data_IF_461160981399
#
_entry.id   IF_461160981399
#
_cell.length_a   1.000
_cell.length_b   1.000
_cell.length_c   1.000
_cell.angle_alpha   90.00
_cell.angle_beta   90.00
_cell.angle_gamma   90.00
#
_symmetry.space_group_name_H-M   'P 1'
#
loop_
_entity.id
_entity.type
_entity.pdbx_description
1 polymer ?
#
# COMPACT_ATOMS: atom_id res chain seq x y z
N UNK A 1 5.82 -14.48 -19.37
CA UNK A 1 4.92 -13.70 -21.02
C UNK A 1 4.45 -12.41 -19.96
N UNK A 2 3.87 -11.77 -20.56
CA UNK A 2 3.92 -10.49 -20.49
C UNK A 2 2.57 -10.05 -19.33
N UNK A 3 2.71 -9.08 -18.20
CA UNK A 3 1.77 -8.40 -17.69
C UNK A 3 1.69 -7.10 -18.94
N UNK A 4 0.87 -7.41 -18.45
CA UNK A 4 -0.31 -6.42 -19.96
C UNK A 4 -0.60 -4.76 -19.07
N UNK A 5 0.28 -4.52 -19.21
CA UNK A 5 0.22 -2.80 -17.97
C UNK A 5 -0.93 -1.92 -18.87
N UNK A 6 -1.48 -1.84 -19.36
CA UNK A 6 -2.51 -1.47 -20.56
C UNK A 6 -3.94 -2.06 -19.50
N UNK A 7 -4.21 -3.21 -19.49
CA UNK A 7 -5.24 -3.94 -19.03
C UNK A 7 -4.94 -4.02 -17.49
N UNK A 8 -3.76 -3.74 -16.64
CA UNK A 8 -3.97 -4.09 -15.30
C UNK A 8 -4.50 -2.19 -14.92
N UNK A 9 -4.19 -1.27 -16.00
CA UNK A 9 -4.46 -0.18 -15.84
C UNK A 9 -5.84 0.34 -16.00
N UNK A 10 -6.37 0.08 -16.97
CA UNK A 10 -7.89 -0.06 -17.74
C UNK A 10 -8.89 -0.75 -16.12
N UNK A 11 -8.22 -1.58 -15.92
CA UNK A 11 -9.08 -2.78 -15.17
C UNK A 11 -8.92 -2.11 -13.57
N UNK A 12 -7.81 -1.86 -12.51
CA UNK A 12 -7.46 -1.08 -11.93
C UNK A 12 -8.41 0.31 -11.85
N UNK A 13 -8.70 1.19 -12.67
CA UNK A 13 -9.14 2.43 -13.09
C UNK A 13 -10.93 1.86 -12.85
N UNK A 14 -11.43 1.09 -13.78
CA UNK A 14 -12.61 0.59 -13.56
C UNK A 14 -13.30 0.56 -12.01
N UNK A 15 -12.30 -0.57 -11.08
CA UNK A 15 -12.76 -0.87 -10.01
C UNK A 15 -12.67 -0.01 -8.60
N UNK A 16 -11.76 0.76 -8.93
CA UNK A 16 -12.01 2.64 -7.99
C UNK A 16 -13.08 3.40 -8.72
N UNK A 17 -14.00 2.68 -9.58
CA UNK A 17 -15.12 3.85 -10.17
C UNK A 17 -16.40 3.05 -9.50
N UNK A 18 -15.94 1.96 -8.80
CA UNK A 18 -17.61 1.08 -8.32
C UNK A 18 -17.72 1.80 -7.15
N UNK A 19 -19.11 1.76 -6.45
CA UNK A 19 -19.74 1.49 -5.11
C UNK A 19 -18.59 1.36 -3.96
N UNK A 20 -17.59 0.22 -4.29
CA UNK A 20 -16.49 -0.40 -3.25
C UNK A 20 -15.33 0.28 -3.11
N UNK A 21 -15.32 0.87 -4.92
CA UNK A 21 -13.72 1.89 -4.75
C UNK A 21 -14.03 3.37 -4.16
N UNK A 22 -15.65 3.63 -3.93
CA UNK A 22 -15.97 5.18 -3.83
C UNK A 22 -15.50 4.81 -1.81
N UNK A 23 -16.32 3.61 -1.20
CA UNK A 23 -16.33 3.52 -0.15
C UNK A 23 -14.56 3.13 0.52
N UNK A 24 -13.78 2.36 -0.31
CA UNK A 24 -12.57 2.20 0.10
C UNK A 24 -11.21 3.56 -0.22
N UNK A 25 -12.25 4.51 -0.90
CA UNK A 25 -11.41 6.31 -1.26
C UNK A 25 -11.85 7.11 0.27
N UNK A 26 -13.02 7.06 0.74
CA UNK A 26 -13.28 7.72 1.69
C UNK A 26 -13.01 6.58 2.83
N UNK A 27 -12.15 5.30 3.06
CA UNK A 27 -11.98 5.14 4.46
C UNK A 27 -10.43 5.28 3.98
N UNK A 28 -9.74 5.05 2.97
CA UNK A 28 -8.56 5.95 3.04
C UNK A 28 -7.92 7.41 2.99
N UNK A 29 -9.26 8.34 2.90
CA UNK A 29 -9.15 9.79 3.50
C UNK A 29 -8.84 9.77 4.62
N UNK A 30 -10.08 8.96 5.34
CA UNK A 30 -10.39 9.13 6.98
C UNK A 30 -9.27 8.68 8.06
N UNK A 31 -8.29 7.34 7.26
CA UNK A 31 -6.90 6.76 7.82
C UNK A 31 -6.19 8.24 7.81
N UNK A 32 -5.72 8.52 6.24
CA UNK A 32 -5.07 9.07 6.09
C UNK A 32 -5.07 10.90 7.03
N UNK A 33 -6.06 11.20 6.87
CA UNK A 33 -6.42 12.55 7.73
C UNK A 33 -6.52 12.33 8.90
N UNK A 34 -6.82 11.09 9.43
CA UNK A 34 -6.49 10.74 11.28
C UNK A 34 -5.33 10.82 11.46
N UNK A 35 -4.49 10.08 10.75
CA UNK A 35 -3.01 9.82 11.09
C UNK A 35 -2.31 11.15 10.80
N UNK A 36 -2.17 11.93 9.69
CA UNK A 36 -1.64 13.28 9.66
C UNK A 36 -1.80 14.08 10.89
N UNK A 37 -3.09 14.29 11.21
CA UNK A 37 -3.43 15.28 12.68
C UNK A 37 -2.86 14.65 13.71
N UNK A 38 -3.15 12.97 13.80
CA UNK A 38 -2.32 12.55 14.68
C UNK A 38 -0.66 12.59 15.15
N UNK A 39 0.35 13.17 13.87
CA UNK A 39 1.45 13.03 13.93
C UNK A 39 2.05 14.22 13.79
N UNK A 40 1.09 15.06 13.45
CA UNK A 40 1.10 16.82 13.28
C UNK A 40 1.14 17.08 15.24
N UNK A 41 0.16 16.55 15.73
CA UNK A 41 0.01 16.97 17.07
C UNK A 41 1.14 16.33 17.76
N UNK A 42 1.37 15.30 17.86
CA UNK A 42 2.06 13.81 18.38
C UNK A 42 3.68 15.04 18.27
N UNK A 43 4.01 15.70 17.29
CA UNK A 43 5.29 16.07 17.23
C UNK A 43 5.35 17.68 17.95
N UNK A 44 4.23 18.00 17.23
CA UNK A 44 4.35 19.27 18.06
C UNK A 44 4.10 19.57 20.19
N UNK A 45 3.76 18.31 20.56
CA UNK A 45 3.76 18.14 22.01
C UNK A 45 5.04 17.67 22.68
N UNK A 46 5.84 17.02 21.42
CA UNK A 46 7.36 16.58 22.05
C UNK A 46 8.20 17.97 21.88
N UNK A 47 8.17 18.34 20.65
CA UNK A 47 9.07 19.28 20.34
C UNK A 47 9.46 20.43 21.61
N UNK A 48 10.54 20.55 21.93
CA UNK A 48 11.13 21.96 22.98
C UNK A 48 10.27 23.29 22.26
N UNK A 49 9.98 24.05 23.39
CA UNK A 49 9.58 25.22 22.84
C UNK A 49 9.55 26.31 22.24
N UNK A 50 10.90 26.47 22.37
CA UNK A 50 11.98 27.01 21.03
C UNK A 50 11.34 26.65 19.71
N UNK A 51 11.26 25.68 19.94
CA UNK A 51 10.57 25.23 18.07
C UNK A 51 9.31 24.61 17.87
N UNK A 52 8.47 24.43 18.85
CA UNK A 52 7.32 24.26 19.05
C UNK A 52 6.45 25.74 18.88
N UNK A 53 6.81 26.99 19.10
CA UNK A 53 6.36 28.16 18.60
C UNK A 53 6.40 28.63 17.15
N UNK A 54 7.77 28.59 16.48
CA UNK A 54 8.02 28.04 14.82
C UNK A 54 7.09 27.32 13.74
N UNK A 55 6.94 25.87 14.67
CA UNK A 55 6.59 24.80 14.24
C UNK A 55 4.93 24.80 14.12
N UNK A 56 4.55 25.20 15.40
CA UNK A 56 2.79 25.84 15.69
C UNK A 56 2.11 26.91 14.84
N UNK A 57 3.20 27.53 14.15
CA UNK A 57 2.90 28.74 13.14
C UNK A 57 2.37 28.04 11.46
N UNK A 58 3.67 27.10 11.06
CA UNK A 58 3.44 26.43 10.07
C UNK A 58 2.77 24.81 9.90
N UNK A 59 2.47 24.32 11.59
CA UNK A 59 1.83 23.22 11.53
C UNK A 59 0.40 23.29 10.42
N UNK A 60 -0.01 22.13 9.96
CA UNK A 60 -0.99 22.50 9.05
C UNK A 60 -2.29 21.37 10.29
N UNK A 61 -2.90 20.19 9.50
CA UNK A 61 -3.82 19.80 10.50
C UNK A 61 -3.56 19.28 11.80
N UNK A 62 -3.84 19.67 12.93
CA UNK A 62 -3.74 19.17 14.44
C UNK A 62 -5.11 18.93 15.20
N UNK A 63 -5.18 18.09 16.15
CA UNK A 63 -5.77 17.53 16.89
C UNK A 63 -5.62 18.40 18.06
N UNK A 64 -6.63 18.84 18.77
CA UNK A 64 -6.99 19.58 20.52
C UNK A 64 -7.09 18.71 21.64
N UNK A 65 -5.96 18.29 21.54
CA UNK A 65 -5.35 17.00 22.23
C UNK A 65 -4.16 17.31 22.72
N UNK A 66 -3.63 16.21 23.60
CA UNK A 66 -2.19 16.14 24.44
C UNK A 66 -1.05 15.61 23.34
N UNK A 67 0.01 16.05 23.30
CA UNK A 67 1.22 15.27 22.68
C UNK A 67 0.76 13.48 23.24
N UNK A 68 1.68 13.26 24.56
CA UNK A 68 1.13 11.68 24.68
C UNK A 68 0.04 11.25 23.72
N UNK A 69 -1.28 12.07 24.50
CA UNK A 69 -2.63 10.87 23.58
C UNK A 69 -2.73 10.96 21.87
N UNK A 70 -2.10 12.21 21.02
CA UNK A 70 -2.22 12.15 19.95
C UNK A 70 -0.87 11.46 19.58
N UNK A 71 0.03 10.31 20.62
CA UNK A 71 1.10 9.41 19.92
C UNK A 71 0.32 8.13 20.51
N UNK A 72 -0.47 7.76 21.48
CA UNK A 72 -0.96 6.45 21.66
C UNK A 72 -1.79 6.67 20.43
N UNK A 73 -3.21 7.40 20.11
CA UNK A 73 -3.83 7.83 18.82
C UNK A 73 -3.32 7.33 17.54
N UNK A 74 -1.47 7.78 17.29
CA UNK A 74 -0.97 7.08 16.09
C UNK A 74 -0.81 5.86 16.51
N UNK A 75 -0.23 5.31 17.18
CA UNK A 75 -0.10 4.09 17.59
C UNK A 75 -0.73 3.14 17.59
N UNK A 76 -2.66 3.52 17.81
CA UNK A 76 -3.64 2.76 17.69
C UNK A 76 -4.25 2.77 16.24
N UNK A 77 -3.66 3.62 15.13
CA UNK A 77 -3.64 3.81 13.87
C UNK A 77 -3.64 3.09 13.01
N UNK A 78 -1.92 2.80 13.31
CA UNK A 78 -1.19 2.00 12.99
C UNK A 78 -1.50 0.45 12.59
N UNK A 79 -2.06 -0.39 13.46
CA UNK A 79 -3.23 -1.72 13.38
C UNK A 79 -4.14 -1.53 12.69
N UNK A 80 -5.23 -0.21 12.95
CA UNK A 80 -6.11 -0.14 12.08
C UNK A 80 -6.03 -0.03 10.77
N UNK A 81 -5.03 0.84 10.26
CA UNK A 81 -4.27 1.13 8.85
C UNK A 81 -4.38 -0.57 8.06
N UNK A 82 -2.96 -1.16 8.84
CA UNK A 82 -3.02 -2.55 8.51
C UNK A 82 -4.20 -3.39 8.42
N UNK A 83 -4.95 -3.16 9.48
CA UNK A 83 -6.32 -4.01 8.95
C UNK A 83 -7.31 -3.41 7.89
N UNK A 84 -6.99 -1.97 7.52
CA UNK A 84 -7.54 -1.61 6.57
C UNK A 84 -7.14 -2.41 4.65
N UNK A 85 -5.59 -2.12 5.05
CA UNK A 85 -5.05 -2.53 3.65
C UNK A 85 -5.43 -4.05 3.49
N UNK A 86 -5.62 -4.83 4.29
CA UNK A 86 -5.77 -6.49 4.32
C UNK A 86 -7.13 -6.31 4.14
N UNK A 87 -8.21 -5.52 4.47
CA UNK A 87 -9.69 -5.78 3.70
C UNK A 87 -9.31 -5.28 2.36
N UNK A 88 -8.93 -4.10 1.93
CA UNK A 88 -8.64 -3.52 0.91
C UNK A 88 -8.14 -4.64 0.03
N UNK A 89 -6.91 -5.59 0.30
CA UNK A 89 -6.11 -6.35 -0.83
C UNK A 89 -7.03 -7.69 -0.55
N UNK A 90 -8.13 -7.91 -0.04
CA UNK A 90 -9.11 -9.21 -0.35
C UNK A 90 -10.23 -8.56 -1.33
N UNK A 91 -10.83 -7.05 -0.98
CA UNK A 91 -12.02 -6.54 -1.72
C UNK A 91 -11.71 -6.48 -2.78
N UNK A 92 -10.41 -5.85 -3.37
CA UNK A 92 -9.58 -5.71 -4.55
C UNK A 92 -9.48 -7.17 -5.69
N UNK A 93 -9.29 -8.53 -4.92
CA UNK A 93 -9.23 -9.39 -5.45
C UNK A 93 -10.40 -10.29 -6.03
N UNK A 94 -11.76 -9.34 -5.62
CA UNK A 94 -13.09 -10.01 -6.04
C UNK A 94 -12.98 -10.51 -7.19
N UNK A 95 -13.66 -11.04 -7.93
CA UNK A 95 -14.52 -10.95 -9.75
C UNK A 95 -15.07 -9.52 -9.75
N UNK A 96 -15.24 -8.82 -10.64
CA UNK A 96 -15.89 -7.00 -10.93
C UNK A 96 -17.44 -7.27 -10.88
N UNK A 97 -17.76 -8.57 -10.70
CA UNK A 97 -19.49 -8.44 -10.72
C UNK A 97 -19.62 -8.74 -9.36
N UNK A 98 -18.57 -8.96 -8.49
CA UNK A 98 -19.09 -8.97 -7.19
C UNK A 98 -18.31 -7.99 -5.92
N UNK A 99 -17.54 -7.30 -6.66
CA UNK A 99 -17.18 -5.99 -6.12
C UNK A 99 -18.32 -4.97 -5.38
N UNK A 100 -19.41 -5.16 -5.82
CA UNK A 100 -20.69 -4.52 -5.04
C UNK A 100 -20.83 -4.80 -3.53
N UNK A 101 -20.00 -5.59 -2.92
CA UNK A 101 -20.34 -5.71 -1.50
C UNK A 101 -18.49 -6.52 -0.80
N UNK A 102 -18.60 -6.37 0.01
CA UNK A 102 -17.40 -6.72 0.72
C UNK A 102 -17.43 -8.62 1.42
N UNK A 103 -16.53 -8.98 0.98
CA UNK A 103 -16.29 -10.26 0.93
C UNK A 103 -16.69 -10.45 2.54
N UNK A 104 -17.52 -11.65 2.89
CA UNK A 104 -17.97 -12.41 3.96
C UNK A 104 -16.50 -12.33 4.61
N UNK A 105 -15.34 -13.27 3.84
CA UNK A 105 -13.97 -13.61 4.77
C UNK A 105 -13.23 -12.38 4.77
N UNK A 106 -13.72 -11.16 4.13
CA UNK A 106 -13.17 -10.16 4.23
C UNK A 106 -12.39 -9.66 5.69
N UNK A 107 -13.14 -10.41 6.58
CA UNK A 107 -12.37 -10.38 8.35
C UNK A 107 -11.81 -11.20 8.65
N UNK A 108 -11.96 -12.50 8.20
CA UNK A 108 -11.27 -14.00 8.37
C UNK A 108 -10.33 -13.66 8.85
N UNK A 109 -9.78 -13.69 10.71
CA UNK A 109 -8.69 -14.29 10.45
C UNK A 109 -7.48 -12.78 10.66
N UNK A 110 -8.53 -11.44 10.83
CA UNK A 110 -7.83 -10.40 11.10
C UNK A 110 -6.86 -9.87 11.45
N UNK A 111 -6.80 -10.14 13.18
CA UNK A 111 -5.86 -10.09 13.86
C UNK A 111 -4.34 -10.48 13.76
N UNK A 112 -4.26 -11.47 13.48
CA UNK A 112 -3.12 -12.73 13.07
C UNK A 112 -2.61 -11.63 11.56
N UNK A 113 -3.08 -11.40 10.37
CA UNK A 113 -2.77 -11.05 9.31
C UNK A 113 -2.41 -9.42 9.51
N UNK A 114 -3.09 -8.58 10.22
CA UNK A 114 -2.84 -7.64 10.81
C UNK A 114 -1.58 -7.04 11.17
N UNK A 115 -1.11 -8.43 12.25
CA UNK A 115 -0.01 -8.13 13.17
C UNK A 115 1.25 -9.11 12.11
N UNK A 116 1.17 -9.69 11.18
CA UNK A 116 1.72 -9.70 9.69
C UNK A 116 1.95 -8.60 9.35
N UNK A 117 0.97 -7.97 8.41
CA UNK A 117 1.04 -6.94 7.54
C UNK A 117 1.99 -5.56 8.13
N UNK A 118 1.81 -5.29 9.61
CA UNK A 118 2.45 -4.36 10.80
C UNK A 118 3.82 -4.80 10.35
N UNK A 119 4.01 -5.99 11.20
CA UNK A 119 5.39 -6.62 10.90
C UNK A 119 6.48 -6.39 9.73
N UNK A 120 5.26 -7.12 8.47
CA UNK A 120 6.10 -7.08 7.15
C UNK A 120 6.42 -5.59 6.39
N UNK A 121 5.33 -4.73 6.77
CA UNK A 121 5.13 -3.34 6.36
C UNK A 121 6.52 -2.70 6.88
N UNK A 122 6.78 -2.48 8.33
CA UNK A 122 8.09 -2.57 9.22
C UNK A 122 9.39 -2.89 8.51
N UNK A 123 9.23 -4.13 8.29
CA UNK A 123 10.47 -4.63 7.46
C UNK A 123 10.58 -3.75 6.21
N UNK A 124 9.95 -4.31 5.13
CA UNK A 124 9.72 -3.72 3.98
C UNK A 124 9.93 -1.83 3.62
N UNK A 125 9.15 -1.06 4.80
CA UNK A 125 9.75 0.00 4.98
C UNK A 125 10.85 0.20 5.07
N UNK A 126 11.82 -0.06 5.84
CA UNK A 126 12.88 -0.25 6.66
C UNK A 126 13.75 -0.81 5.36
N UNK A 127 14.04 -1.73 4.60
CA UNK A 127 14.44 -2.41 3.14
C UNK A 127 14.64 -1.20 2.75
N UNK A 128 13.54 -0.64 1.93
CA UNK A 128 13.45 0.60 1.03
C UNK A 128 14.06 1.97 1.18
N UNK A 129 13.80 2.25 2.92
CA UNK A 129 14.71 3.76 3.08
C UNK A 129 16.23 3.43 3.37
N UNK A 130 16.63 2.19 3.88
CA UNK A 130 18.44 1.94 3.94
C UNK A 130 18.81 1.52 2.36
N UNK A 131 18.11 0.84 1.37
CA UNK A 131 18.05 0.65 0.13
C UNK A 131 18.29 2.35 -0.45
N UNK A 132 17.13 3.09 -0.31
CA UNK A 132 17.02 4.34 -0.69
C UNK A 132 18.12 5.50 -0.03
N UNK A 133 18.67 5.28 0.74
CA UNK A 133 20.21 5.92 1.76
C UNK A 133 20.97 5.47 1.18
N UNK A 134 21.66 4.40 0.75
CA UNK A 134 22.87 4.31 0.12
C UNK A 134 22.65 4.28 -1.29
N UNK A 135 21.64 4.22 -2.05
CA UNK A 135 21.23 4.57 -3.39
C UNK A 135 20.00 4.76 -3.94
N UNK A 136 19.43 5.30 -5.10
CA UNK A 136 18.13 5.26 -4.80
C UNK A 136 17.82 4.35 -5.87
N UNK A 137 18.74 3.18 -6.69
CA UNK A 137 18.55 1.89 -7.16
C UNK A 137 17.91 0.94 -6.00
N UNK A 138 19.25 0.64 -5.18
CA UNK A 138 18.56 -0.72 -3.98
C UNK A 138 17.48 -0.25 -3.44
N UNK A 139 16.68 0.88 -3.07
CA UNK A 139 15.12 1.77 -2.84
C UNK A 139 14.07 0.73 -3.55
N UNK A 140 14.81 1.10 -4.55
CA UNK A 140 13.93 1.15 -5.84
C UNK A 140 13.58 -0.79 -6.21
N UNK A 141 15.02 -1.23 -6.25
CA UNK A 141 14.90 -2.70 -6.28
C UNK A 141 14.18 -3.17 -5.36
N UNK A 142 14.02 -2.97 -4.17
CA UNK A 142 13.69 -3.29 -2.83
C UNK A 142 11.57 -3.15 -2.98
N UNK A 143 11.84 -1.81 -3.16
CA UNK A 143 10.33 -1.35 -3.65
C UNK A 143 9.01 -2.33 -4.73
N UNK A 144 9.87 -2.65 -5.51
CA UNK A 144 10.10 -3.60 -6.82
C UNK A 144 9.11 -4.89 -6.09
N UNK A 145 10.41 -5.55 -5.41
CA UNK A 145 10.68 -6.78 -4.99
C UNK A 145 9.28 -6.80 -4.04
N UNK A 146 9.21 -6.24 -3.14
CA UNK A 146 8.19 -6.08 -2.33
C UNK A 146 6.76 -5.66 -2.52
N UNK A 147 6.55 -5.54 -3.85
CA UNK A 147 5.31 -5.14 -4.32
C UNK A 147 3.89 -5.69 -4.14
N UNK A 148 3.83 -6.62 -3.78
CA UNK A 148 2.55 -7.37 -3.99
C UNK A 148 2.70 -8.17 -2.33
N UNK A 149 3.31 -7.31 -1.24
CA UNK A 149 3.49 -8.82 -0.02
C UNK A 149 2.13 -8.21 0.98
N UNK A 150 1.45 -7.23 0.28
CA UNK A 150 0.36 -6.93 1.03
C UNK A 150 -0.80 -8.08 0.77
N UNK A 151 -0.75 -8.30 -0.80
CA UNK A 151 -1.55 -8.96 -1.17
C UNK A 151 -1.16 -10.82 -1.18
N UNK A 152 -0.13 -11.05 -1.11
CA UNK A 152 0.38 -12.48 -0.57
C UNK A 152 -0.17 -12.49 0.98
N UNK A 153 -0.27 -11.53 2.11
CA UNK A 153 0.00 -12.12 3.10
C UNK A 153 -1.26 -12.14 3.68
N UNK A 154 -2.17 -10.85 3.02
CA UNK A 154 -3.57 -10.77 3.41
C UNK A 154 -4.28 -11.72 3.06
N UNK A 155 -4.08 -12.10 1.12
CA UNK A 155 -5.23 -12.75 0.65
C UNK A 155 -4.72 -14.30 0.53
N UNK A 156 -3.45 -14.73 0.51
CA UNK A 156 -2.83 -16.16 0.55
C UNK A 156 -3.18 -16.43 1.95
N UNK A 157 -3.25 -15.49 3.02
CA UNK A 157 -3.18 -16.09 4.64
C UNK A 157 -1.70 -16.80 4.77
N UNK A 158 -0.65 -16.85 4.35
CA UNK A 158 1.00 -16.47 4.30
C UNK A 158 1.18 -16.05 5.58
N UNK A 159 2.45 -16.99 5.68
CA UNK A 159 3.56 -16.22 6.99
C UNK A 159 3.75 -15.11 6.83
N UNK A 160 4.53 -14.12 7.77
CA UNK A 160 5.41 -13.27 7.23
C UNK A 160 6.41 -13.80 6.26
N UNK A 161 7.31 -14.52 6.43
CA UNK A 161 8.87 -14.84 5.78
C UNK A 161 8.12 -15.35 4.42
N UNK A 162 7.27 -16.46 4.49
CA UNK A 162 6.41 -16.74 3.64
C UNK A 162 5.94 -15.99 2.12
N UNK A 163 5.36 -15.35 2.92
CA UNK A 163 4.52 -13.99 1.69
C UNK A 163 5.31 -12.92 1.05
N UNK A 164 6.87 -12.78 2.30
CA UNK A 164 7.79 -11.92 1.85
C UNK A 164 8.60 -12.41 0.15
N UNK A 165 9.05 -13.73 0.80
CA UNK A 165 9.20 -15.23 -0.28
C UNK A 165 8.43 -15.00 -1.62
N UNK A 166 6.91 -15.30 -1.39
CA UNK A 166 6.15 -15.47 -2.41
C UNK A 166 6.00 -13.82 -3.04
N UNK A 167 5.79 -12.60 -2.64
CA UNK A 167 6.25 -11.48 -2.96
C UNK A 167 7.55 -11.26 -4.05
N UNK A 168 8.63 -11.46 -3.72
CA UNK A 168 9.46 -11.67 -4.41
C UNK A 168 9.80 -12.28 -5.66
N UNK A 169 9.07 -13.69 -5.39
CA UNK A 169 9.35 -14.40 -6.38
C UNK A 169 7.89 -14.18 -7.96
N UNK A 170 7.16 -13.21 -7.07
CA UNK A 170 6.05 -12.95 -8.35
C UNK A 170 6.61 -11.83 -8.66
N UNK A 171 7.65 -10.75 -8.19
CA UNK A 171 8.44 -10.00 -9.02
C UNK A 171 9.14 -10.12 -9.86
N UNK A 172 10.16 -11.52 -9.20
CA UNK A 172 11.34 -11.76 -10.46
C UNK A 172 10.82 -12.40 -11.93
N UNK A 173 9.87 -11.90 -12.04
CA UNK A 173 9.06 -12.79 -13.45
C UNK A 173 8.91 -11.45 -14.76
N UNK A 174 9.03 -10.31 -13.56
CA UNK A 174 8.23 -9.27 -14.52
C UNK A 174 8.73 -7.67 -13.71
N UNK A 175 9.95 -8.05 -12.85
CA UNK A 175 10.71 -6.81 -12.72
C UNK A 175 10.80 -5.48 -13.23
N UNK A 176 10.75 -5.55 -14.75
CA UNK A 176 11.10 -4.11 -15.41
C UNK A 176 9.92 -3.83 -16.01
N UNK A 177 8.51 -4.40 -15.55
CA UNK A 177 7.38 -4.28 -16.20
C UNK A 177 6.80 -3.65 -14.83
N UNK A 178 6.62 -3.88 -13.78
CA UNK A 178 6.60 -3.43 -11.97
C UNK A 178 7.52 -2.02 -11.62
N UNK A 179 8.86 -1.76 -12.59
CA UNK A 179 9.81 -1.10 -12.14
C UNK A 179 9.05 0.54 -12.65
N UNK A 180 8.03 0.10 -13.64
CA UNK A 180 7.43 1.31 -14.65
C UNK A 180 6.24 1.88 -13.11
N UNK A 181 5.40 0.86 -12.56
CA UNK A 181 4.62 1.02 -12.41
C UNK A 181 5.03 1.95 -10.52
N UNK A 182 6.14 1.42 -10.13
CA UNK A 182 6.94 1.82 -8.71
C UNK A 182 7.85 3.26 -9.36
N UNK A 183 8.18 3.49 -10.15
CA UNK A 183 8.64 4.51 -10.34
C UNK A 183 7.85 5.58 -10.50
N UNK A 184 6.43 4.73 -11.23
CA UNK A 184 5.28 6.05 -11.48
C UNK A 184 5.00 6.47 -10.33
N UNK A 185 4.83 5.86 -9.31
CA UNK A 185 4.73 6.15 -7.78
C UNK A 185 5.12 6.70 -6.81
N UNK A 186 6.88 6.41 -7.32
CA UNK A 186 7.71 7.23 -6.70
C UNK A 186 7.90 8.89 -6.85
N UNK A 187 7.41 9.45 -8.69
CA UNK A 187 7.39 10.11 -9.05
C UNK A 187 6.18 11.25 -8.70
N UNK A 188 5.53 10.60 -8.56
CA UNK A 188 4.31 11.37 -8.02
C UNK A 188 3.80 11.68 -6.73
N UNK A 189 4.53 10.29 -5.67
CA UNK A 189 4.98 10.84 -4.02
C UNK A 189 5.76 12.13 -4.05
N UNK A 190 7.08 12.37 -5.02
CA UNK A 190 7.87 13.32 -5.24
C UNK A 190 6.85 14.37 -5.40
N UNK A 191 5.75 14.41 -6.33
CA UNK A 191 5.28 15.44 -6.05
C UNK A 191 4.11 16.13 -5.03
N UNK A 192 3.32 14.68 -4.84
CA UNK A 192 2.61 15.31 -3.91
C UNK A 192 3.53 15.76 -2.15
N UNK A 193 4.80 15.33 -1.92
CA UNK A 193 5.72 15.39 -1.52
C UNK A 193 5.98 17.54 -1.28
N UNK A 194 5.94 17.77 -2.59
CA UNK A 194 6.38 19.25 -2.49
C UNK A 194 4.90 19.86 -1.91
N UNK A 195 3.44 19.62 -1.96
CA UNK A 195 2.62 20.37 -2.13
C UNK A 195 2.58 21.06 -0.54
N UNK A 196 2.33 20.81 0.32
CA UNK A 196 2.86 20.56 1.73
C UNK A 196 3.62 21.70 1.98
N UNK A 197 5.12 22.16 1.82
CA UNK A 197 5.80 23.03 1.97
C UNK A 197 6.02 24.06 1.05
N UNK A 198 5.24 23.92 -0.21
CA UNK A 198 4.79 24.91 -0.88
C UNK A 198 3.64 26.33 -0.51
N UNK A 199 2.28 25.14 0.06
CA UNK A 199 1.34 26.22 1.40
C UNK A 199 1.83 26.16 2.36
N UNK A 200 2.65 25.43 3.01
CA UNK A 200 3.28 26.52 3.93
C UNK A 200 4.01 27.98 3.71
N UNK A 201 4.65 28.04 2.94
CA UNK A 201 5.59 29.41 2.27
C UNK A 201 4.28 29.68 2.01
N UNK A 202 3.05 29.97 1.76
CA UNK A 202 2.16 30.96 1.36
C UNK A 202 1.48 31.23 2.36
N UNK A 203 1.72 30.69 3.66
CA UNK A 203 0.93 31.17 4.90
C UNK A 203 -0.08 30.35 5.09
N UNK A 204 -0.90 29.01 4.27
CA UNK A 204 -1.85 27.98 4.37
C UNK A 204 -1.79 26.79 4.68
N UNK A 205 -1.17 26.14 5.51
CA UNK A 205 -0.45 24.79 6.23
C UNK A 205 -1.72 23.83 6.26
N UNK A 206 -2.78 24.18 6.58
CA UNK A 206 -3.65 23.21 6.86
C UNK A 206 -4.41 23.28 5.06
N UNK A 207 -4.41 24.17 4.20
CA UNK A 207 -4.99 23.91 3.13
C UNK A 207 -3.96 23.00 2.38
N UNK A 208 -2.77 23.37 2.68
CA UNK A 208 -1.65 22.24 2.22
C UNK A 208 -1.77 20.57 2.26
N UNK A 209 -1.90 20.44 3.87
CA UNK A 209 -2.34 19.21 4.14
C UNK A 209 -3.53 18.35 4.07
N UNK A 210 -4.92 18.92 3.92
CA UNK A 210 -6.00 18.96 3.04
C UNK A 210 -5.79 18.74 1.41
N UNK A 211 -4.99 19.46 0.46
CA UNK A 211 -4.65 19.44 -0.62
C UNK A 211 -3.72 18.21 -0.50
N UNK A 212 -2.43 17.95 0.08
CA UNK A 212 -1.99 16.91 0.30
C UNK A 212 -2.42 15.76 0.24
N UNK A 213 -3.66 15.14 0.96
CA UNK A 213 -4.35 14.16 1.78
C UNK A 213 -5.36 13.57 0.52
N UNK A 214 -5.79 14.93 -0.31
CA UNK A 214 -6.59 14.04 -1.10
C UNK A 214 -6.57 13.95 -2.68
N UNK A 215 -5.03 14.95 -2.84
CA UNK A 215 -3.66 14.13 -4.02
C UNK A 215 -3.93 12.77 -3.70
N UNK A 216 -3.15 12.16 -2.50
CA UNK A 216 -2.86 11.46 -2.01
C UNK A 216 -3.50 9.97 -2.38
N UNK A 217 -4.83 10.39 -2.38
CA UNK A 217 -6.23 9.40 -2.05
C UNK A 217 -6.66 9.24 -3.28
N UNK A 218 -6.73 10.59 -4.05
CA UNK A 218 -7.16 10.13 -5.59
C UNK A 218 -5.65 9.46 -6.36
N UNK A 219 -4.84 9.28 -6.37
CA UNK A 219 -4.17 8.59 -6.34
C UNK A 219 -3.85 7.17 -6.50
N UNK A 220 -3.52 6.98 -4.83
CA UNK A 220 -2.71 5.64 -4.40
C UNK A 220 -4.49 5.03 -4.53
N UNK A 221 -5.48 5.28 -4.44
CA UNK A 221 -6.47 4.07 -4.53
C UNK A 221 -6.48 3.86 -5.60
N UNK A 222 -6.70 4.53 -6.87
CA UNK A 222 -6.51 3.69 -8.09
C UNK A 222 -5.03 2.96 -8.15
N UNK A 223 -4.39 3.43 -8.05
CA UNK A 223 -2.49 2.80 -8.33
C UNK A 223 -2.58 1.42 -7.12
N UNK A 224 -2.98 1.49 -5.60
CA UNK A 224 -3.83 -0.38 -5.28
C UNK A 224 -4.19 -0.95 -6.00
N UNK A 225 -5.76 -0.51 -6.68
CA UNK A 225 -5.84 -1.43 -7.99
C UNK A 225 -5.87 -2.06 -9.11
N UNK A 226 -4.78 -1.08 -9.31
CA UNK A 226 -3.67 -1.61 -10.53
C UNK A 226 -2.83 -2.65 -10.15
N UNK A 227 -2.36 -2.32 -8.96
CA UNK A 227 -1.29 -3.47 -8.32
C UNK A 227 -2.10 -4.47 -7.66
N UNK A 228 -3.68 -4.52 -7.83
CA UNK A 228 -4.30 -5.75 -7.46
C UNK A 228 -4.33 -6.44 -8.68
N UNK A 229 -4.97 -5.84 -10.19
CA UNK A 229 -4.94 -6.59 -10.84
C UNK A 229 -3.57 -6.75 -11.54
N UNK A 230 -2.65 -6.52 -11.42
CA UNK A 230 -1.33 -6.70 -11.36
C UNK A 230 -0.62 -8.12 -10.81
N UNK A 231 -1.20 -8.11 -9.35
CA UNK A 231 -1.25 -9.25 -8.56
C UNK A 231 -1.61 -10.70 -9.11
N UNK A 232 -2.91 -10.33 -9.77
CA UNK A 232 -4.06 -11.05 -10.07
C UNK A 232 -3.16 -12.09 -11.07
N UNK A 233 -2.84 -11.29 -12.55
CA UNK A 233 -2.46 -11.71 -13.65
C UNK A 233 -0.80 -12.31 -13.50
N UNK A 234 -0.28 -12.06 -12.27
CA UNK A 234 1.07 -12.68 -12.45
C UNK A 234 0.64 -14.28 -11.37
N UNK A 235 -0.20 -14.03 -10.48
CA UNK A 235 -0.86 -15.11 -9.20
C UNK A 235 -0.95 -16.24 -9.87
N UNK A 236 -1.98 -16.14 -11.12
CA UNK A 236 -3.23 -16.65 -11.93
C UNK A 236 -2.54 -17.44 -13.60
N UNK A 237 -0.64 -16.91 -13.47
CA UNK A 237 0.07 -17.61 -14.39
C UNK A 237 0.62 -18.99 -14.46
N UNK A 238 -0.26 -19.89 -15.20
CA UNK A 238 0.13 -21.06 -15.12
C UNK A 238 1.66 -21.90 -14.99
N UNK A 239 2.64 -20.65 -15.53
CA UNK A 239 4.05 -21.16 -15.85
C UNK A 239 5.13 -20.97 -14.64
N UNK A 240 4.06 -20.09 -13.41
CA UNK A 240 4.97 -20.03 -12.09
C UNK A 240 4.79 -21.56 -10.87
N UNK A 241 5.62 -22.24 -11.52
CA UNK A 241 6.49 -23.19 -11.10
C UNK A 241 6.00 -23.56 -9.67
N UNK A 242 5.16 -24.48 -9.44
CA UNK A 242 4.57 -25.02 -8.24
C UNK A 242 3.69 -26.65 -8.79
N UNK A 243 4.57 -27.38 -9.75
CA UNK A 243 4.36 -29.17 -9.67
C UNK A 243 5.55 -29.47 -10.31
N UNK A 244 6.48 -30.53 -10.20
CA UNK A 244 6.68 -31.53 -11.94
C UNK A 244 5.42 -32.26 -11.85
N UNK A 245 4.56 -32.00 -12.88
CA UNK A 245 3.92 -33.31 -13.44
C UNK A 245 4.54 -34.18 -13.62
N UNK A 246 3.61 -35.29 -13.07
CA UNK A 246 4.48 -36.58 -13.03
C UNK A 246 4.63 -37.17 -14.68
N UNK A 247 5.71 -37.13 -15.48
CA UNK A 247 5.67 -37.67 -16.39
C UNK A 247 5.13 -38.69 -16.60
N UNK A 248 4.28 -39.27 -16.80
CA UNK A 248 3.39 -40.51 -17.39
C UNK A 248 4.90 -41.34 -18.25
N UNK A 249 5.53 -42.09 -17.55
CA UNK A 249 6.72 -42.82 -18.29
C UNK A 249 6.00 -44.57 -18.94
N UNK A 250 4.64 -44.10 -18.79
CA UNK A 250 3.88 -45.61 -19.02
C UNK A 250 3.28 -45.65 -20.64
N UNK A 251 3.12 -45.16 -21.07
CA UNK A 251 2.59 -44.88 -23.04
C UNK A 251 2.86 -46.10 -23.60
N UNK A 252 2.51 -47.32 -23.20
CA UNK A 252 2.78 -47.97 -23.74
C UNK A 252 1.52 -48.57 -25.10
N UNK A 253 1.70 -48.60 -26.25
CA UNK A 253 1.18 -48.71 -27.61
C UNK A 253 0.47 -50.06 -27.21
N UNK A 254 -0.53 -50.58 -27.21
CA UNK A 254 -1.08 -51.34 -28.05
C UNK A 254 -1.08 -51.76 -29.21
N UNK A 255 -0.31 -53.11 -29.71
CA UNK A 255 -0.67 -53.23 -30.54
C UNK A 255 0.04 -54.76 -30.93
#
# INVERSE_FOLDING_TARGET
MALHLSHAVSDGLRRTLTRTGGTLLAGFLLIQFATQAAVNTAVLGYLPSDVAGQFSANVGITLPVSGPVALALFCALLPLSAAFFAVVARALVQPFEELSALPADATRRLGRTTVRLLVGGIVVTVLIFLGTAFLVVPGLFFAVSFLFFVFTIAVEERGLVDGLKRSWALARGSRLKLFGIVVLAGVFGGFIGVIAPLFDLAGAPVAGDAVTIAASAVFFTPYYAIIASAYLQLRDDPTGHDSPEPVDASGTPRL
#
